data_IF_180595795822
#
_entry.id   IF_180595795822
#
_cell.length_a   1.000
_cell.length_b   1.000
_cell.length_c   1.000
_cell.angle_alpha   90.00
_cell.angle_beta   90.00
_cell.angle_gamma   90.00
#
_symmetry.space_group_name_H-M   'P 1'
#
loop_
_entity.id
_entity.type
_entity.pdbx_description
1 polymer ?
#
# COMPACT_ATOMS: atom_id res chain seq x y z
N UNK A 1 11.41 16.25 32.69
CA UNK A 1 10.36 16.07 31.73
C UNK A 1 11.57 15.45 30.31
N UNK A 2 11.74 14.23 30.61
CA UNK A 2 12.59 13.56 29.52
C UNK A 2 11.69 13.59 28.15
N UNK A 3 12.29 14.22 27.30
CA UNK A 3 11.70 14.16 25.65
C UNK A 3 11.45 12.87 24.88
N UNK A 4 12.33 11.88 25.46
CA UNK A 4 12.12 10.55 25.06
C UNK A 4 10.60 9.65 25.02
N UNK A 5 10.03 10.42 25.87
CA UNK A 5 8.10 9.94 26.19
C UNK A 5 7.33 10.26 25.29
N UNK A 6 7.56 11.13 24.22
CA UNK A 6 6.75 11.30 23.28
C UNK A 6 6.92 10.53 21.89
N UNK A 7 7.84 10.23 21.66
CA UNK A 7 7.86 9.22 20.18
C UNK A 7 7.57 7.79 21.04
N UNK A 8 6.59 7.00 21.03
CA UNK A 8 6.30 5.78 21.05
C UNK A 8 6.38 5.58 19.62
N UNK A 9 6.76 3.80 19.36
CA UNK A 9 7.01 3.37 18.34
C UNK A 9 6.46 4.04 17.50
N UNK A 10 6.87 4.29 16.25
CA UNK A 10 5.82 4.33 15.54
C UNK A 10 4.75 3.20 15.14
N UNK A 11 4.04 3.47 14.66
CA UNK A 11 3.24 1.73 14.82
C UNK A 11 3.89 0.95 13.32
N UNK A 12 4.75 1.41 13.03
CA UNK A 12 5.49 0.34 12.17
C UNK A 12 6.68 -0.25 13.06
N UNK A 13 7.24 0.09 13.77
CA UNK A 13 8.26 -0.51 14.82
C UNK A 13 7.85 -1.22 15.80
N UNK A 14 6.28 -1.41 16.37
CA UNK A 14 5.59 -2.49 17.57
C UNK A 14 5.83 -3.57 16.49
N UNK A 15 6.54 -5.22 17.20
CA UNK A 15 6.56 -6.03 16.47
C UNK A 15 5.05 -6.83 16.98
N UNK A 16 4.72 -6.86 15.49
CA UNK A 16 3.41 -7.56 15.26
C UNK A 16 3.84 -9.12 15.41
N UNK A 17 2.98 -9.91 16.45
CA UNK A 17 2.70 -11.30 16.47
C UNK A 17 1.92 -11.87 14.85
N UNK A 18 2.79 -12.10 14.36
CA UNK A 18 2.51 -12.82 12.75
C UNK A 18 1.55 -11.94 11.68
N UNK A 19 1.19 -10.20 12.05
CA UNK A 19 0.67 -10.05 11.28
C UNK A 19 1.55 -8.97 10.00
N UNK A 20 1.45 -9.55 8.65
CA UNK A 20 2.09 -9.18 7.43
C UNK A 20 1.60 -7.69 7.55
N UNK A 21 2.46 -6.89 7.49
CA UNK A 21 2.09 -5.66 7.16
C UNK A 21 2.36 -5.33 5.69
N UNK A 22 1.54 -4.79 4.95
CA UNK A 22 1.54 -4.82 3.65
C UNK A 22 1.78 -3.34 3.25
N UNK A 23 2.35 -2.46 2.37
CA UNK A 23 2.68 -1.12 2.21
C UNK A 23 1.87 -1.49 0.77
N UNK A 24 0.72 -0.17 0.36
CA UNK A 24 0.64 -0.42 -0.90
C UNK A 24 -0.22 1.01 -1.39
N UNK A 25 0.47 2.23 -2.46
CA UNK A 25 0.08 2.96 -2.78
C UNK A 25 -0.82 2.97 -4.43
N UNK A 26 -2.38 3.42 -3.69
CA UNK A 26 -3.30 3.24 -5.20
C UNK A 26 -3.70 5.17 -5.49
N UNK A 27 -3.81 5.50 -6.67
CA UNK A 27 -3.48 6.81 -6.87
C UNK A 27 -5.03 6.88 -8.02
N UNK A 28 -5.97 7.44 -7.91
CA UNK A 28 -7.06 7.46 -8.65
C UNK A 28 -7.91 8.98 -8.90
N UNK A 29 -7.73 9.63 -10.53
CA UNK A 29 -7.78 10.51 -10.75
C UNK A 29 -9.17 10.78 -12.08
N UNK A 30 -10.07 10.98 -11.89
CA UNK A 30 -11.38 11.65 -12.74
C UNK A 30 -10.93 12.89 -13.70
N UNK A 31 -11.60 12.68 -14.68
CA UNK A 31 -11.15 13.79 -15.89
C UNK A 31 -12.46 13.47 -16.86
N UNK A 32 -12.30 15.10 -17.31
CA UNK A 32 -13.94 14.44 -18.29
C UNK A 32 -13.21 13.57 -19.56
N UNK A 33 -14.13 12.81 -19.65
CA UNK A 33 -13.79 11.40 -20.46
C UNK A 33 -13.41 10.48 -20.51
N UNK A 34 -13.32 10.16 -19.08
CA UNK A 34 -12.48 8.58 -18.06
C UNK A 34 -12.19 9.23 -16.54
N UNK A 35 -11.28 7.74 -16.28
CA UNK A 35 -10.32 7.72 -14.86
C UNK A 35 -9.23 7.16 -15.05
N UNK A 36 -7.82 7.95 -14.68
CA UNK A 36 -6.83 7.67 -14.36
C UNK A 36 -6.05 6.34 -13.19
N UNK A 37 -6.15 5.05 -13.16
CA UNK A 37 -5.42 4.47 -12.15
C UNK A 37 -4.24 4.19 -11.92
N UNK A 38 -3.56 4.64 -11.11
CA UNK A 38 -1.99 4.33 -10.81
C UNK A 38 -1.98 3.63 -9.76
N UNK A 39 -1.00 2.57 -9.35
CA UNK A 39 -0.61 1.64 -8.71
C UNK A 39 0.92 1.55 -8.30
N UNK A 40 1.43 1.66 -7.38
CA UNK A 40 3.23 0.96 -6.66
C UNK A 40 3.19 -0.23 -7.16
N UNK A 41 3.94 -0.61 -7.74
CA UNK A 41 4.83 -1.66 -7.86
C UNK A 41 4.99 -2.79 -6.97
N UNK A 42 5.36 -2.39 -5.46
CA UNK A 42 6.07 -2.48 -4.32
C UNK A 42 5.02 -3.52 -3.91
N UNK A 43 5.69 -4.55 -2.97
CA UNK A 43 4.74 -5.31 -2.22
C UNK A 43 6.13 -5.72 -0.91
N UNK A 44 5.70 -5.53 0.43
CA UNK A 44 6.56 -5.06 1.84
C UNK A 44 6.05 -6.21 2.60
N UNK A 45 6.87 -7.03 3.26
CA UNK A 45 6.69 -7.84 4.65
C UNK A 45 7.29 -7.21 5.59
N UNK A 46 6.61 -6.04 6.40
CA UNK A 46 7.38 -4.79 6.85
C UNK A 46 8.33 -4.03 6.60
N UNK A 47 9.56 -4.10 6.78
CA UNK A 47 10.72 -3.56 6.40
C UNK A 47 11.08 -3.99 5.24
N UNK A 48 10.90 -5.50 5.04
CA UNK A 48 11.90 -6.47 4.11
C UNK A 48 10.39 -6.06 2.28
N UNK A 49 11.54 -5.86 1.22
CA UNK A 49 10.64 -6.06 0.30
C UNK A 49 11.07 -7.36 -0.76
N UNK A 50 9.29 -7.51 -0.73
CA UNK A 50 9.40 -8.62 -0.98
C UNK A 50 8.57 -9.39 -2.62
N UNK A 51 8.65 -8.17 -3.19
CA UNK A 51 8.06 -8.33 -4.99
C UNK A 51 8.22 -6.39 -4.83
N UNK A 52 9.48 -6.32 -6.08
CA UNK A 52 9.40 -5.16 -6.76
C UNK A 52 8.39 -4.70 -7.87
N UNK A 53 7.91 -5.55 -8.82
CA UNK A 53 7.35 -5.52 -9.66
C UNK A 53 5.79 -6.54 -9.53
N UNK A 54 5.00 -5.84 -8.49
CA UNK A 54 3.80 -6.67 -8.31
C UNK A 54 2.70 -5.84 -9.23
N UNK A 55 1.87 -6.52 -10.09
CA UNK A 55 0.53 -5.61 -11.18
C UNK A 55 -0.49 -5.67 -9.56
N UNK A 56 -1.09 -4.82 -9.67
CA UNK A 56 -2.10 -4.23 -8.48
C UNK A 56 -3.66 -4.16 -8.92
N UNK A 57 -3.28 -3.53 -9.79
CA UNK A 57 -4.22 -3.20 -11.26
C UNK A 57 -5.23 -4.47 -11.84
N UNK A 58 -6.16 -4.48 -11.91
CA UNK A 58 -6.70 -5.84 -12.55
C UNK A 58 -8.01 -5.64 -13.14
N UNK A 59 -7.83 -5.75 -14.70
CA UNK A 59 -8.92 -5.69 -15.75
C UNK A 59 -10.35 -6.71 -15.15
N UNK A 60 -11.44 -6.18 -14.65
CA UNK A 60 -12.86 -7.10 -14.62
C UNK A 60 -13.71 -7.40 -16.05
N UNK A 61 -13.85 -5.69 -16.62
CA UNK A 61 -14.63 -5.92 -17.95
C UNK A 61 -14.07 -4.84 -18.95
N UNK A 62 -14.81 -4.22 -19.91
CA UNK A 62 -14.17 -3.51 -20.86
C UNK A 62 -13.55 -2.25 -20.01
N UNK A 63 -14.60 -1.74 -19.41
CA UNK A 63 -14.29 -0.51 -18.20
C UNK A 63 -14.69 -0.38 -17.02
N UNK A 64 -13.95 -1.69 -16.35
CA UNK A 64 -14.01 -1.81 -15.00
C UNK A 64 -12.62 -2.65 -14.72
N UNK A 65 -12.10 -1.69 -13.62
CA UNK A 65 -10.67 -2.32 -13.21
C UNK A 65 -10.92 -2.30 -11.65
N UNK A 66 -10.17 -3.23 -11.00
CA UNK A 66 -10.00 -3.12 -9.20
C UNK A 66 -8.74 -3.25 -9.21
N UNK A 67 -8.27 -2.07 -8.12
CA UNK A 67 -7.33 -2.09 -7.68
C UNK A 67 -7.14 -2.87 -6.39
N UNK A 68 -6.24 -3.49 -6.00
CA UNK A 68 -5.79 -4.42 -4.69
C UNK A 68 -4.48 -3.54 -3.91
N UNK A 69 -5.23 -3.77 -2.48
CA UNK A 69 -4.09 -2.73 -1.44
C UNK A 69 -4.32 -3.73 -0.13
N UNK A 70 -3.14 -3.94 0.45
CA UNK A 70 -3.16 -4.51 1.84
C UNK A 70 -2.92 -6.16 1.57
N UNK A 71 -3.01 -6.67 2.83
CA UNK A 71 -3.21 -8.10 2.81
C UNK A 71 -4.40 -8.66 3.79
#
# INVERSE_FOLDING_TARGET
MDAASLMGPSSADAPTDGEHRMGTTIVGVCYDGGVVLAADSRTSTGMYVANRASDKISQLTDNVYVCRSGS
#
